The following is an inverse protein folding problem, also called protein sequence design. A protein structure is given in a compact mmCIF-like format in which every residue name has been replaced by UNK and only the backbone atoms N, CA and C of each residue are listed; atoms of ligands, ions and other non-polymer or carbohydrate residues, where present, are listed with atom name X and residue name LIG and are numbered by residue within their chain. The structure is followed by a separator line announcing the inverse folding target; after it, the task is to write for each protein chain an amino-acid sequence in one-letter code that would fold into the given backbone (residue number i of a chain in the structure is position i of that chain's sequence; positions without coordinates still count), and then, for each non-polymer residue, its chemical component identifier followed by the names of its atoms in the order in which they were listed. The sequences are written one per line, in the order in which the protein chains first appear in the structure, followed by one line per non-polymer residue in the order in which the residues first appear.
data_IF_026879049338
#
_entry.id   IF_026879049338
#
_cell.length_a   1.000
_cell.length_b   1.000
_cell.length_c   1.000
_cell.angle_alpha   90.00
_cell.angle_beta   90.00
_cell.angle_gamma   90.00
#
_symmetry.space_group_name_H-M   'P 1'
#
loop_
_entity.id
_entity.type
_entity.pdbx_description
1 polymer ?
#
# COMPACT_ATOMS: atom_id res chain seq x y z
N UNK A 1 -32.47 6.27 -20.72
CA UNK A 1 -31.82 4.70 -20.44
C UNK A 1 -30.71 4.46 -20.74
N UNK A 2 -30.83 4.66 -22.12
CA UNK A 2 -29.16 3.80 -23.24
C UNK A 2 -27.91 4.78 -22.50
N UNK A 3 -27.91 5.86 -22.63
CA UNK A 3 -26.83 6.73 -22.08
C UNK A 3 -26.26 6.28 -20.89
N UNK A 4 -27.43 6.34 -19.50
CA UNK A 4 -26.90 5.75 -18.66
C UNK A 4 -26.25 4.30 -18.39
N UNK A 5 -26.42 3.46 -19.09
CA UNK A 5 -26.48 2.29 -19.45
C UNK A 5 -24.63 2.24 -20.16
N UNK A 6 -24.29 2.84 -21.03
CA UNK A 6 -23.00 3.63 -21.39
C UNK A 6 -22.27 4.37 -20.87
N UNK A 7 -23.11 5.12 -19.48
CA UNK A 7 -21.97 5.10 -18.41
C UNK A 7 -21.42 4.14 -17.46
N UNK A 8 -22.15 3.09 -17.24
CA UNK A 8 -22.13 2.48 -16.42
C UNK A 8 -21.20 1.74 -16.67
N UNK A 9 -21.04 1.50 -18.36
CA UNK A 9 -20.44 0.20 -18.96
C UNK A 9 -19.26 0.91 -18.84
N UNK A 10 -18.95 1.84 -19.40
CA UNK A 10 -17.51 2.20 -19.46
C UNK A 10 -16.59 2.72 -17.71
N UNK A 11 -17.43 2.97 -17.33
CA UNK A 11 -17.12 3.08 -15.67
C UNK A 11 -16.58 1.81 -15.37
N UNK A 12 -17.55 0.47 -15.31
CA UNK A 12 -16.78 -0.66 -15.12
C UNK A 12 -15.64 -1.30 -16.00
N UNK A 13 -15.41 -0.17 -17.56
CA UNK A 13 -14.60 -0.69 -18.20
C UNK A 13 -13.13 -0.08 -17.54
N UNK A 14 -13.52 1.14 -17.08
CA UNK A 14 -12.31 1.83 -16.84
C UNK A 14 -11.36 1.24 -15.21
N UNK A 15 -12.93 0.77 -14.45
CA UNK A 15 -12.28 0.04 -13.23
C UNK A 15 -11.58 -1.03 -12.73
N UNK A 16 -12.14 -1.92 -13.92
CA UNK A 16 -11.49 -3.16 -14.04
C UNK A 16 -10.16 -2.66 -14.94
N UNK A 17 -9.32 -1.58 -16.01
CA UNK A 17 -8.76 -1.47 -16.49
C UNK A 17 -7.39 -1.02 -14.92
N UNK A 18 -7.79 -0.33 -14.49
CA UNK A 18 -6.94 -0.46 -13.34
C UNK A 18 -6.73 -1.18 -12.00
N UNK A 19 -7.48 -2.41 -12.21
CA UNK A 19 -7.29 -3.04 -11.04
C UNK A 19 -6.79 -4.52 -11.66
N UNK A 20 -7.11 -4.50 -12.81
CA UNK A 20 -6.72 -5.95 -13.55
C UNK A 20 -4.98 -6.13 -13.86
N UNK A 21 -4.26 -5.06 -14.41
CA UNK A 21 -2.89 -4.81 -14.02
C UNK A 21 -2.08 -5.30 -12.70
N UNK A 22 -2.78 -4.55 -11.62
CA UNK A 22 -2.05 -4.89 -10.43
C UNK A 22 -2.17 -6.21 -9.83
N UNK A 23 -3.84 -6.67 -10.16
CA UNK A 23 -3.58 -8.30 -9.80
C UNK A 23 -2.40 -9.23 -10.59
N UNK A 24 -2.50 -8.92 -11.83
CA UNK A 24 -1.64 -9.76 -12.92
C UNK A 24 0.40 -9.41 -12.42
N UNK A 25 0.09 -8.42 -11.64
CA UNK A 25 1.47 -8.37 -11.61
C UNK A 25 1.63 -8.78 -9.68
N UNK A 26 0.59 -9.24 -9.48
CA UNK A 26 1.12 -10.02 -7.84
C UNK A 26 0.83 -12.08 -7.98
N UNK A 27 -0.34 -12.21 -9.19
CA UNK A 27 -0.99 -13.01 -9.13
C UNK A 27 0.23 -14.46 -9.67
N UNK A 28 0.54 -15.29 -9.36
CA UNK A 28 1.51 -16.32 -9.71
C UNK A 28 3.16 -16.62 -9.18
N UNK A 29 3.41 -15.32 -8.77
CA UNK A 29 5.05 -15.25 -8.01
C UNK A 29 4.97 -13.89 -7.23
N UNK A 30 4.93 -13.46 -6.00
CA UNK A 30 4.93 -12.85 -5.12
C UNK A 30 6.09 -11.33 -5.81
N UNK A 31 6.27 -11.38 -6.98
CA UNK A 31 7.26 -10.79 -7.50
C UNK A 31 6.67 -9.31 -8.15
N UNK A 32 6.77 -8.03 -7.17
CA UNK A 32 5.99 -7.16 -7.18
C UNK A 32 8.00 -6.08 -8.34
N UNK A 33 7.32 -5.83 -9.09
CA UNK A 33 8.00 -5.39 -10.25
C UNK A 33 9.08 -4.41 -9.21
N UNK A 34 9.78 -4.15 -9.37
CA UNK A 34 10.84 -3.03 -8.60
C UNK A 34 10.79 -1.25 -9.19
N UNK A 35 10.31 -0.55 -9.14
CA UNK A 35 10.17 0.59 -9.70
C UNK A 35 11.46 1.38 -7.78
N UNK A 36 11.54 2.27 -8.36
CA UNK A 36 12.37 3.15 -7.32
C UNK A 36 11.73 3.51 -5.60
N UNK A 37 10.98 3.91 -6.10
CA UNK A 37 9.84 3.97 -4.91
C UNK A 37 9.47 2.84 -4.07
N UNK A 38 9.30 1.56 -4.46
CA UNK A 38 8.99 0.64 -3.90
C UNK A 38 8.91 0.08 -2.23
N UNK A 39 10.55 0.13 -2.31
CA UNK A 39 10.82 -0.30 -1.29
C UNK A 39 11.01 1.04 0.01
N UNK A 40 10.68 2.30 -0.56
CA UNK A 40 10.47 3.38 0.71
C UNK A 40 8.81 2.91 0.69
N UNK A 41 7.85 2.77 0.12
CA UNK A 41 6.66 2.34 0.36
C UNK A 41 6.40 1.59 1.35
N UNK A 42 6.63 0.15 1.11
CA UNK A 42 7.11 -1.01 1.92
C UNK A 42 7.69 -1.55 3.19
N UNK A 43 8.91 -0.03 3.01
CA UNK A 43 9.79 0.31 4.64
C UNK A 43 8.92 1.09 5.54
N UNK A 44 7.86 1.96 4.89
CA UNK A 44 6.88 2.68 5.69
C UNK A 44 5.71 2.13 5.98
N UNK A 45 5.23 1.32 5.44
CA UNK A 45 4.34 0.14 5.90
C UNK A 45 4.52 -1.05 6.68
N UNK A 46 6.02 -0.95 6.67
CA UNK A 46 6.14 -2.13 7.95
C UNK A 46 7.05 -1.30 8.93
N UNK A 47 7.40 -0.24 8.82
CA UNK A 47 7.71 0.81 10.16
C UNK A 47 6.59 1.82 10.90
N UNK A 48 5.11 1.71 9.91
CA UNK A 48 4.46 1.96 10.90
C UNK A 48 3.77 0.64 11.76
N UNK A 49 3.89 -0.40 11.12
CA UNK A 49 2.73 -1.43 11.52
C UNK A 49 3.98 -1.84 12.36
N UNK A 50 5.21 -1.89 13.11
CA UNK A 50 6.21 -1.86 13.91
C UNK A 50 6.06 -1.10 14.63
N UNK A 51 5.99 0.62 14.79
CA UNK A 51 5.86 1.14 15.92
C UNK A 51 4.24 1.55 16.35
N UNK A 52 3.10 0.73 15.24
CA UNK A 52 1.71 0.48 16.20
C UNK A 52 2.32 -0.65 16.93
N UNK A 53 2.58 -1.78 16.74
CA UNK A 53 2.83 -2.84 17.98
C UNK A 53 3.71 -2.79 19.23
N UNK A 54 4.40 -1.48 19.22
CA UNK A 54 5.29 -1.36 20.26
C UNK A 54 4.66 0.01 21.02
N UNK A 55 3.43 0.40 20.24
CA UNK A 55 2.50 1.74 21.23
C UNK A 55 2.84 2.56 20.70
N UNK A 56 3.65 2.85 19.59
CA UNK A 56 3.84 4.09 19.34
C UNK A 56 2.74 4.11 17.65
N UNK A 57 1.78 5.30 17.75
CA UNK A 57 0.56 5.46 16.68
C UNK A 57 0.94 5.97 16.15
N UNK A 58 1.35 7.35 16.20
CA UNK A 58 2.24 8.34 15.21
C UNK A 58 3.37 8.53 15.15
N UNK A 59 4.45 7.88 14.88
CA UNK A 59 5.68 8.08 14.88
C UNK A 59 6.38 9.02 14.10
N UNK A 60 7.43 9.88 14.50
CA UNK A 60 7.80 10.55 13.71
C UNK A 60 9.10 10.24 12.94
N UNK A 61 9.89 9.33 13.45
CA UNK A 61 11.11 8.82 13.11
C UNK A 61 10.51 7.10 12.60
N UNK A 62 10.58 6.95 11.44
CA UNK A 62 10.51 4.97 11.03
C UNK A 62 11.86 4.74 11.52
N UNK A 63 11.52 3.84 12.70
CA UNK A 63 12.94 3.29 12.64
C UNK A 63 13.46 2.00 12.00
N UNK A 64 12.14 1.81 10.70
CA UNK A 64 12.67 0.15 10.31
C UNK A 64 13.37 0.70 8.80
N UNK A 65 13.70 2.16 8.56
CA UNK A 65 14.66 2.55 7.63
C UNK A 65 16.19 2.07 8.28
N UNK A 66 16.81 2.04 7.33
CA UNK A 66 18.16 2.09 7.28
C UNK A 66 18.77 1.59 8.74
N UNK A 67 18.46 0.21 8.60
CA UNK A 67 18.54 -0.92 9.36
C UNK A 67 18.88 -0.63 11.15
N UNK A 68 17.33 0.35 11.31
CA UNK A 68 17.45 0.36 12.69
C UNK A 68 18.35 1.76 13.40
N UNK A 69 18.66 2.39 12.08
CA UNK A 69 18.85 4.10 12.33
C UNK A 69 18.11 5.03 12.26
N UNK A 70 17.09 4.49 11.88
CA UNK A 70 15.62 5.47 11.52
C UNK A 70 15.86 6.56 10.69
N UNK A 71 14.50 6.68 9.87
CA UNK A 71 14.28 7.83 8.67
C UNK A 71 13.02 8.75 9.07
N UNK A 72 13.16 10.19 9.09
CA UNK A 72 11.86 11.24 8.88
C UNK A 72 10.92 10.86 7.81
N UNK A 73 10.98 9.72 7.10
CA UNK A 73 10.11 9.85 6.20
C UNK A 73 8.67 10.19 7.01
N UNK A 74 7.84 9.92 7.87
CA UNK A 74 6.32 10.33 8.53
C UNK A 74 6.63 11.76 8.43
N UNK A 75 7.69 12.56 8.86
CA UNK A 75 7.62 14.50 8.73
C UNK A 75 7.20 15.00 7.69
N UNK A 76 8.03 14.29 6.35
CA UNK A 76 8.13 14.90 5.60
C UNK A 76 7.13 14.15 4.07
N UNK A 77 6.36 12.91 4.42
CA UNK A 77 5.04 12.47 3.92
C UNK A 77 4.18 11.63 4.80
N UNK A 78 2.96 11.75 4.51
CA UNK A 78 1.65 11.92 5.38
C UNK A 78 1.71 10.14 5.46
N UNK A 79 1.37 9.50 6.79
CA UNK A 79 1.17 8.25 6.92
C UNK A 79 -0.20 7.81 7.10
N UNK A 80 -1.09 8.70 7.12
CA UNK A 80 -2.73 8.76 7.00
C UNK A 80 -3.02 7.65 6.20
N UNK A 81 -2.55 7.47 5.32
CA UNK A 81 -3.63 7.04 4.07
C UNK A 81 -2.50 5.31 3.98
N UNK A 82 -1.56 5.07 4.99
CA UNK A 82 -0.92 4.02 4.94
C UNK A 82 -1.54 3.15 6.03
N UNK A 83 -1.90 3.61 7.20
CA UNK A 83 -2.67 3.01 7.87
C UNK A 83 -3.69 1.43 8.06
N UNK A 84 -4.47 1.36 6.69
CA UNK A 84 -4.88 0.24 6.41
C UNK A 84 -4.47 -0.53 5.73
N UNK A 85 -3.04 -0.22 4.88
CA UNK A 85 -2.00 -1.50 5.02
C UNK A 85 -1.38 -2.04 5.84
N UNK A 86 -0.85 -0.86 6.86
CA UNK A 86 0.08 -1.52 8.14
C UNK A 86 -0.77 -2.24 9.21
N UNK A 87 -2.31 -1.57 9.26
CA UNK A 87 -3.13 -2.64 9.95
C UNK A 87 -3.40 -4.29 9.64
N UNK A 88 -3.32 -4.26 8.00
CA UNK A 88 -3.17 -5.92 7.40
C UNK A 88 -1.91 -5.78 7.82
N UNK A 89 -0.91 -5.24 8.01
CA UNK A 89 0.53 -6.25 8.23
C UNK A 89 0.41 -6.49 9.75
N UNK A 90 0.00 -5.98 10.35
CA UNK A 90 -0.39 -6.04 11.89
C UNK A 90 -0.81 -7.59 12.00
N UNK A 91 -1.85 -7.91 11.16
CA UNK A 91 -3.14 -9.03 10.94
C UNK A 91 -2.57 -9.76 10.39
N UNK A 92 -1.47 -10.22 10.00
CA UNK A 92 -0.79 -11.26 9.45
C UNK A 92 -0.08 -11.28 8.08
N UNK A 93 -0.74 -10.47 7.30
CA UNK A 93 -0.62 -10.62 6.10
C UNK A 93 0.91 -10.27 5.39
N UNK A 94 1.20 -10.60 4.37
CA UNK A 94 2.85 -10.11 4.13
C UNK A 94 2.84 -8.79 3.62
N UNK A 95 3.75 -8.22 4.11
CA UNK A 95 3.95 -6.57 3.62
C UNK A 95 3.56 -6.53 1.97
N UNK A 96 3.83 -7.65 0.85
CA UNK A 96 3.46 -7.26 -0.33
C UNK A 96 1.88 -7.34 -0.84
N UNK A 97 1.54 -8.38 0.07
CA UNK A 97 -0.14 -8.14 -0.05
C UNK A 97 -0.74 -6.96 0.90
N UNK A 98 -0.44 -6.99 1.60
CA UNK A 98 -0.94 -5.31 2.53
C UNK A 98 -0.88 -4.30 1.74
N UNK A 99 0.42 -4.16 0.90
CA UNK A 99 0.76 -3.04 -0.05
C UNK A 99 0.00 -3.14 -1.22
N UNK A 100 -0.49 -4.40 -2.01
CA UNK A 100 -1.46 -4.37 -3.26
C UNK A 100 -2.46 -4.42 -2.75
N UNK A 101 -3.37 -4.79 -1.66
CA UNK A 101 -4.49 -4.45 -1.32
C UNK A 101 -4.83 -2.71 -1.29
N UNK A 102 -3.86 -2.14 -0.58
CA UNK A 102 -3.60 -1.05 -0.94
C UNK A 102 -3.32 -0.31 -1.82
N UNK A 103 -2.90 -0.66 -3.05
CA UNK A 103 -3.22 -0.04 -4.18
C UNK A 103 -4.02 -0.33 -4.71
N UNK A 104 -5.48 -1.32 -4.34
CA UNK A 104 -6.43 -1.48 -5.26
C UNK A 104 -7.18 -0.33 -4.22
N UNK A 105 -6.90 -0.11 -3.17
CA UNK A 105 -7.98 0.31 -2.66
C UNK A 105 -7.83 2.18 -2.81
N UNK A 106 -7.08 2.51 -3.45
CA UNK A 106 -6.61 4.04 -3.52
C UNK A 106 -6.70 3.95 -5.39
N UNK A 107 -7.05 2.87 -5.85
CA UNK A 107 -7.52 3.25 -7.56
C UNK A 107 -9.24 3.17 -7.74
#
# INVERSE_FOLDING_TARGET
MERNRQRILLFIVFLLLSIIPLLFTHIGKEVMYRGDDLYFHLNRIEGLALGIRNGDYSPKINYFFLYGMGYGSPIFYSDIFLYPASLLRILGLSISNSYIIFLIGIN
#
